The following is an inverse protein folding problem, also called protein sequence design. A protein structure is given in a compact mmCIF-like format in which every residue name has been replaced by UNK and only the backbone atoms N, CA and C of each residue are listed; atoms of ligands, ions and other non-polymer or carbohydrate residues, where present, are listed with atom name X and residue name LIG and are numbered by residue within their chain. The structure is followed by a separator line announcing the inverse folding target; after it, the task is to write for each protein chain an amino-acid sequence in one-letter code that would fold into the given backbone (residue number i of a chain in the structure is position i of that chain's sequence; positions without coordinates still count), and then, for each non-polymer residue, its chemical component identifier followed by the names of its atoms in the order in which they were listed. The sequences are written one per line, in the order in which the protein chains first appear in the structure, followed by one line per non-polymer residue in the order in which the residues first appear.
data_IF_526360034942
#
_entry.id   IF_526360034942
#
_cell.length_a   1.000
_cell.length_b   1.000
_cell.length_c   1.000
_cell.angle_alpha   90.00
_cell.angle_beta   90.00
_cell.angle_gamma   90.00
#
_symmetry.space_group_name_H-M   'P 1'
#
loop_
_entity.id
_entity.type
_entity.pdbx_description
1 polymer ?
#
# COMPACT_ATOMS: atom_id res chain seq x y z
N UNK A 1 42.91 -2.83 26.49
CA UNK A 1 41.25 -2.96 26.75
C UNK A 1 40.55 -2.79 25.20
N UNK A 2 40.31 -3.94 24.78
CA UNK A 2 39.42 -3.83 23.59
C UNK A 2 38.21 -3.77 23.92
N UNK A 3 37.51 -3.01 23.43
CA UNK A 3 35.84 -3.31 23.71
C UNK A 3 35.23 -3.52 22.78
N UNK A 4 34.50 -4.77 22.94
CA UNK A 4 33.35 -5.69 21.81
C UNK A 4 31.80 -4.85 22.01
N UNK A 5 31.83 -4.00 21.10
CA UNK A 5 30.79 -3.36 20.75
C UNK A 5 29.67 -4.89 19.60
N UNK A 6 28.91 -4.93 20.40
CA UNK A 6 28.04 -5.70 19.59
C UNK A 6 27.17 -5.20 18.18
N UNK A 7 27.44 -5.53 17.31
CA UNK A 7 26.69 -4.51 15.89
C UNK A 7 25.18 -5.24 16.14
N UNK A 8 24.45 -4.62 16.34
CA UNK A 8 23.25 -4.58 16.34
C UNK A 8 22.66 -4.82 14.97
N UNK A 9 22.45 -6.13 14.50
CA UNK A 9 22.33 -6.56 13.33
C UNK A 9 20.41 -5.95 13.24
N UNK A 10 20.59 -4.56 12.43
CA UNK A 10 18.67 -3.77 12.25
C UNK A 10 18.26 -5.28 11.69
N UNK A 11 17.47 -5.88 12.39
CA UNK A 11 16.48 -6.38 12.11
C UNK A 11 15.75 -6.65 10.31
N UNK A 12 16.33 -7.42 9.55
CA UNK A 12 15.37 -6.86 8.50
C UNK A 12 14.41 -7.34 8.23
N UNK A 13 13.31 -6.55 8.03
CA UNK A 13 12.23 -6.62 7.75
C UNK A 13 11.92 -7.25 6.44
N UNK A 14 11.03 -8.41 6.74
CA UNK A 14 11.33 -9.48 5.60
C UNK A 14 10.16 -8.46 4.58
N UNK A 15 10.82 -8.97 3.44
CA UNK A 15 9.83 -8.14 1.99
C UNK A 15 8.86 -8.85 2.22
N UNK A 16 7.66 -7.89 1.74
CA UNK A 16 6.28 -7.91 1.41
C UNK A 16 6.24 -9.25 0.34
N UNK A 17 5.03 -9.66 1.03
CA UNK A 17 4.78 -10.68 -0.11
C UNK A 17 4.55 -9.38 -1.90
N UNK A 18 4.57 -10.17 -2.71
CA UNK A 18 4.15 -9.40 -4.25
C UNK A 18 3.05 -8.87 -4.22
N UNK A 19 1.67 -9.85 -3.48
CA UNK A 19 0.53 -9.55 -3.03
C UNK A 19 -0.13 -8.67 -2.34
N UNK A 20 1.18 -8.33 -1.02
CA UNK A 20 1.03 -7.04 -0.38
C UNK A 20 1.44 -5.32 -0.49
N UNK A 21 2.64 -6.29 -1.77
CA UNK A 21 3.25 -4.61 -2.14
C UNK A 21 1.82 -4.64 -3.55
N UNK A 22 1.34 -5.23 -4.02
CA UNK A 22 0.29 -5.14 -5.45
C UNK A 22 -1.00 -4.20 -4.44
N UNK A 23 -1.35 -4.74 -3.30
CA UNK A 23 -2.68 -4.44 -2.55
C UNK A 23 -1.78 -2.57 -1.75
N UNK A 24 -0.86 -2.34 -1.10
CA UNK A 24 -0.64 -1.38 -0.77
C UNK A 24 -0.09 0.03 -1.97
N UNK A 25 0.13 -0.57 -3.26
CA UNK A 25 0.46 0.32 -4.52
C UNK A 25 -0.97 0.59 -5.06
N UNK A 26 -2.09 -0.17 -5.01
CA UNK A 26 -3.52 -0.15 -5.45
C UNK A 26 -4.11 0.69 -4.34
N UNK A 27 -3.77 0.90 -2.77
CA UNK A 27 -4.12 1.11 -1.80
C UNK A 27 -3.53 3.16 -1.68
N UNK A 28 -2.34 2.93 -2.13
CA UNK A 28 -1.92 4.60 -2.52
C UNK A 28 -2.25 5.49 -3.27
N UNK A 29 -2.78 4.79 -4.80
CA UNK A 29 -3.53 5.08 -6.01
C UNK A 29 -4.60 5.51 -5.55
N UNK A 30 -5.20 4.59 -4.71
CA UNK A 30 -6.81 5.26 -4.00
C UNK A 30 -6.91 6.38 -3.38
N UNK A 31 -5.60 6.66 -2.41
CA UNK A 31 -6.15 7.84 -1.67
C UNK A 31 -5.60 8.73 -2.74
N UNK A 32 -4.49 9.10 -3.63
CA UNK A 32 -4.28 9.96 -4.22
C UNK A 32 -5.28 10.36 -4.95
N UNK A 33 -5.95 9.34 -5.61
CA UNK A 33 -7.09 9.84 -6.23
C UNK A 33 -8.28 10.61 -5.37
N UNK A 34 -8.48 9.80 -4.12
CA UNK A 34 -9.51 10.53 -3.32
C UNK A 34 -8.81 11.97 -2.97
N UNK A 35 -7.58 11.98 -2.75
CA UNK A 35 -7.31 13.31 -2.25
C UNK A 35 -7.36 14.88 -3.54
N UNK A 36 -6.64 14.14 -4.43
CA UNK A 36 -7.50 14.56 -6.22
C UNK A 36 -8.72 14.92 -6.36
N UNK A 37 -9.65 14.75 -5.54
CA UNK A 37 -11.48 14.94 -5.91
C UNK A 37 -11.47 13.79 -7.13
N UNK A 38 -10.80 13.14 -7.18
CA UNK A 38 -11.27 11.83 -8.44
C UNK A 38 -12.00 10.80 -8.05
N UNK A 39 -13.01 10.43 -8.58
CA UNK A 39 -13.49 9.50 -8.00
C UNK A 39 -13.04 7.41 -8.29
N UNK A 40 -12.77 7.19 -7.38
CA UNK A 40 -12.00 5.72 -6.98
C UNK A 40 -13.02 4.65 -7.73
N UNK A 41 -13.22 4.15 -8.91
CA UNK A 41 -13.98 3.52 -9.52
C UNK A 41 -12.73 2.25 -10.19
N UNK A 42 -13.30 1.10 -10.53
CA UNK A 42 -12.91 0.28 -11.49
C UNK A 42 -12.63 0.50 -12.80
N UNK A 43 -12.87 1.33 -13.20
CA UNK A 43 -12.53 2.33 -14.82
C UNK A 43 -11.94 3.28 -14.83
N UNK A 44 -11.59 3.94 -13.45
CA UNK A 44 -10.45 5.07 -13.19
C UNK A 44 -9.05 4.14 -12.75
N UNK A 45 -9.53 3.07 -12.13
CA UNK A 45 -8.25 2.30 -11.89
C UNK A 45 -7.71 1.39 -13.25
N UNK A 46 -8.26 1.04 -13.74
CA UNK A 46 -8.53 0.92 -15.42
C UNK A 46 -7.73 1.51 -16.43
N UNK A 47 -7.77 2.82 -16.14
CA UNK A 47 -6.96 4.19 -16.80
C UNK A 47 -5.52 4.10 -16.44
N UNK A 48 -5.44 3.89 -14.85
CA UNK A 48 -4.57 3.73 -14.57
C UNK A 48 -3.50 2.20 -14.33
N UNK A 49 -3.70 1.71 -15.22
CA UNK A 49 -3.15 0.55 -15.94
C UNK A 49 -3.40 -0.55 -15.05
N UNK A 50 -4.98 -0.89 -14.30
CA UNK A 50 -5.16 -1.94 -13.82
C UNK A 50 -6.02 -3.07 -14.75
N UNK A 51 -5.35 -4.09 -14.02
CA UNK A 51 -6.18 -4.90 -14.59
C UNK A 51 -7.44 -5.65 -14.40
N UNK A 52 -8.66 -5.89 -14.88
CA UNK A 52 -9.88 -6.05 -13.72
C UNK A 52 -9.89 -7.18 -13.34
N UNK A 53 -9.04 -8.19 -13.47
CA UNK A 53 -8.93 -9.15 -12.95
C UNK A 53 -8.27 -9.04 -11.50
N UNK A 54 -7.16 -7.70 -12.19
CA UNK A 54 -6.30 -7.67 -10.29
C UNK A 54 -7.34 -6.70 -10.01
N UNK A 55 -8.25 -5.85 -9.79
CA UNK A 55 -8.89 -4.73 -9.49
C UNK A 55 -10.02 -6.29 -8.64
N UNK A 56 -10.67 -6.77 -9.53
CA UNK A 56 -11.69 -7.41 -8.65
C UNK A 56 -11.05 -8.80 -7.35
N UNK A 57 -9.39 -8.38 -7.57
CA UNK A 57 -8.84 -9.68 -6.11
C UNK A 57 -8.09 -8.62 -5.42
N UNK A 58 -7.86 -7.61 -5.24
CA UNK A 58 -6.98 -6.73 -4.62
C UNK A 58 -8.07 -5.39 -4.36
N UNK A 59 -8.89 -5.17 -4.27
CA UNK A 59 -9.70 -3.67 -4.61
C UNK A 59 -10.34 -3.53 -3.12
N UNK A 60 -10.64 -5.37 -2.25
CA UNK A 60 -11.62 -5.09 -1.28
C UNK A 60 -10.40 -4.90 -0.15
N UNK A 61 -9.16 -5.33 -0.19
CA UNK A 61 -7.88 -4.99 0.25
C UNK A 61 -7.24 -3.94 0.44
N UNK A 62 -7.35 -3.34 -0.67
CA UNK A 62 -7.32 -2.09 -1.17
C UNK A 62 -7.89 -0.88 -0.07
N UNK A 63 -9.10 -0.98 -0.49
CA UNK A 63 -9.73 -0.15 0.14
C UNK A 63 -10.02 -0.11 1.53
N UNK A 64 -9.91 -1.51 2.38
CA UNK A 64 -9.75 -1.21 3.88
C UNK A 64 -8.49 -0.50 4.00
N UNK A 65 -7.31 -0.80 3.38
CA UNK A 65 -5.77 -0.42 3.95
C UNK A 65 -5.91 1.22 3.96
N UNK A 66 -6.72 1.73 2.47
CA UNK A 66 -6.71 3.02 2.26
C UNK A 66 -7.46 3.51 3.30
N UNK A 67 -8.10 3.37 3.49
CA UNK A 67 -9.39 3.55 4.63
C UNK A 67 -8.40 3.94 6.09
N UNK A 68 -8.16 2.69 6.44
CA UNK A 68 -6.86 2.73 7.84
C UNK A 68 -6.05 3.58 7.66
N UNK A 69 -5.45 3.86 6.79
CA UNK A 69 -4.41 4.46 6.17
C UNK A 69 -4.65 6.34 6.64
N UNK A 70 -5.84 6.65 5.77
CA UNK A 70 -6.44 7.89 5.79
C UNK A 70 -6.67 8.33 7.04
N UNK A 71 -7.43 7.42 8.12
CA UNK A 71 -7.84 7.61 9.50
C UNK A 71 -6.63 8.09 10.38
N UNK A 72 -5.34 7.00 9.96
CA UNK A 72 -4.12 7.42 10.85
C UNK A 72 -3.11 8.90 10.47
N UNK A 73 -3.56 9.31 9.75
CA UNK A 73 -3.13 10.70 9.10
C UNK A 73 -3.95 12.10 9.56
N UNK A 74 -4.87 11.98 10.07
CA UNK A 74 -5.74 13.39 10.78
C UNK A 74 -5.42 13.55 12.11
N UNK A 75 -4.28 12.73 12.71
CA UNK A 75 -4.20 12.88 14.32
C UNK A 75 -2.62 14.17 14.59
#
# INVERSE_FOLDING_TARGET
MIRYQAFSAASATPSPSCRTALIDRMAGEMREMAFAGQTVSAETLGERGWSPASIKRLAPHAVALARRQSVRRVA
#
